data_IF_010562730110
#
_entry.id   IF_010562730110
#
_cell.length_a   1.000
_cell.length_b   1.000
_cell.length_c   1.000
_cell.angle_alpha   90.00
_cell.angle_beta   90.00
_cell.angle_gamma   90.00
#
_symmetry.space_group_name_H-M   'P 1'
#
loop_
_entity.id
_entity.type
_entity.pdbx_description
1 polymer ?
#
# COMPACT_ATOMS: atom_id res chain seq x y z
N UNK A 1 51.91 14.26 -16.10
CA UNK A 1 51.19 14.94 -15.63
C UNK A 1 49.79 14.20 -15.35
N UNK A 2 49.26 13.67 -14.23
CA UNK A 2 48.33 12.39 -13.97
C UNK A 2 47.53 13.61 -13.14
N UNK A 3 46.32 13.79 -13.68
CA UNK A 3 45.16 14.78 -13.24
C UNK A 3 44.50 13.63 -11.85
N UNK A 4 44.59 13.77 -10.91
CA UNK A 4 44.03 13.54 -9.82
C UNK A 4 42.56 13.91 -10.09
N UNK A 5 41.64 12.65 -10.52
CA UNK A 5 40.31 13.36 -10.01
C UNK A 5 39.83 12.92 -8.67
N UNK A 6 39.31 14.40 -8.05
CA UNK A 6 38.74 14.44 -6.86
C UNK A 6 37.75 13.61 -6.65
N UNK A 7 37.72 13.03 -5.76
CA UNK A 7 36.30 11.59 -5.27
C UNK A 7 35.15 12.64 -5.20
N UNK A 8 35.00 12.78 -5.86
CA UNK A 8 33.16 13.09 -6.16
C UNK A 8 32.29 12.69 -5.27
N UNK A 9 31.55 13.63 -4.46
CA UNK A 9 30.70 13.03 -3.21
C UNK A 9 29.81 12.04 -3.69
N UNK A 10 29.90 10.64 -3.31
CA UNK A 10 29.00 8.85 -3.13
C UNK A 10 27.56 9.76 -3.83
N UNK A 11 26.84 9.17 -4.78
CA UNK A 11 25.96 9.51 -5.02
C UNK A 11 24.69 9.56 -4.11
N UNK A 12 24.82 8.52 -3.07
CA UNK A 12 24.04 8.90 -1.72
C UNK A 12 24.07 10.06 -1.06
N UNK A 13 25.31 11.18 -0.67
CA UNK A 13 25.48 11.97 -0.47
C UNK A 13 24.50 12.98 -1.03
N UNK A 14 24.81 12.62 -2.21
CA UNK A 14 23.56 13.59 -2.92
C UNK A 14 22.33 13.54 -3.07
N UNK A 15 21.66 12.44 -3.25
CA UNK A 15 20.66 12.13 -2.90
C UNK A 15 20.41 12.72 -1.26
N UNK A 16 20.63 12.51 -0.16
CA UNK A 16 20.37 12.95 1.26
C UNK A 16 20.28 14.68 1.05
N UNK A 17 21.60 15.19 0.42
CA UNK A 17 21.60 16.69 0.23
C UNK A 17 20.08 17.23 -0.42
N UNK A 18 20.02 16.35 -1.69
CA UNK A 18 18.57 16.81 -2.14
C UNK A 18 17.32 16.69 -1.93
N UNK A 19 17.10 15.52 -1.17
CA UNK A 19 15.72 15.33 -0.23
C UNK A 19 15.72 16.41 1.27
N UNK A 20 16.69 16.69 1.84
CA UNK A 20 17.04 17.72 2.35
C UNK A 20 16.21 18.92 2.42
N UNK A 21 17.12 19.42 1.14
CA UNK A 21 16.64 20.53 -0.09
C UNK A 21 15.06 20.60 -0.22
N UNK A 22 14.87 19.15 -0.68
CA UNK A 22 13.53 19.47 -1.26
C UNK A 22 12.39 19.56 0.10
N UNK A 23 12.69 18.82 1.24
CA UNK A 23 11.95 19.13 2.29
C UNK A 23 11.56 20.41 2.94
N UNK A 24 13.35 21.61 3.04
CA UNK A 24 13.39 22.58 3.22
C UNK A 24 12.36 23.38 1.98
N UNK A 25 12.33 23.14 0.90
CA UNK A 25 11.74 23.58 0.36
C UNK A 25 10.04 23.62 -0.68
N UNK A 26 9.52 22.68 0.55
CA UNK A 26 8.20 21.99 0.94
C UNK A 26 7.90 22.59 1.37
N UNK A 27 8.63 22.90 2.78
CA UNK A 27 8.18 23.53 4.12
C UNK A 27 8.16 24.72 3.79
N UNK A 28 9.40 25.56 2.93
CA UNK A 28 9.49 27.08 2.39
C UNK A 28 7.84 27.38 1.51
N UNK A 29 7.42 26.46 0.54
CA UNK A 29 6.19 26.23 -0.28
C UNK A 29 4.90 26.34 0.41
N UNK A 30 4.82 25.49 1.42
CA UNK A 30 3.76 25.39 2.45
C UNK A 30 3.87 27.14 3.80
N UNK A 31 4.83 26.89 3.93
CA UNK A 31 5.07 28.58 4.96
C UNK A 31 4.64 29.53 3.98
N UNK A 32 5.05 29.59 2.34
CA UNK A 32 5.15 30.92 1.82
C UNK A 32 3.68 32.02 1.64
N UNK A 33 2.86 30.42 1.22
CA UNK A 33 1.26 31.12 1.23
C UNK A 33 1.14 31.77 2.39
N UNK A 34 1.49 31.83 3.68
CA UNK A 34 1.12 32.12 4.61
C UNK A 34 1.47 33.56 5.03
N UNK A 35 1.77 34.33 4.20
CA UNK A 35 2.14 35.90 4.24
C UNK A 35 1.87 36.93 3.65
N UNK A 36 1.49 36.16 2.19
CA UNK A 36 1.10 37.08 0.80
C UNK A 36 -0.80 37.32 0.76
N UNK A 37 -1.63 36.73 1.53
CA UNK A 37 -2.83 36.71 1.68
C UNK A 37 -4.15 36.07 2.06
N UNK A 38 -4.00 37.16 3.44
CA UNK A 38 -5.37 37.05 4.86
C UNK A 38 -6.44 37.16 3.87
N UNK A 39 -7.01 37.91 2.72
CA UNK A 39 -8.32 38.56 2.57
C UNK A 39 -8.90 37.17 1.63
N UNK A 40 -8.25 36.59 0.89
CA UNK A 40 -9.43 35.42 0.10
C UNK A 40 -9.70 33.95 0.78
N UNK A 41 -9.09 33.91 1.91
CA UNK A 41 -9.04 32.37 2.95
C UNK A 41 -10.61 32.71 4.15
N UNK A 42 -11.01 33.86 3.90
CA UNK A 42 -12.54 33.45 4.49
C UNK A 42 -13.54 32.77 4.41
N UNK A 43 -13.55 32.44 2.94
CA UNK A 43 -14.71 31.37 2.14
C UNK A 43 -14.09 30.24 2.18
N UNK A 44 -13.07 29.81 3.16
CA UNK A 44 -12.88 28.16 3.15
C UNK A 44 -12.90 27.58 4.86
N UNK A 45 -13.60 26.55 4.85
CA UNK A 45 -14.12 26.13 6.22
C UNK A 45 -12.88 26.01 6.91
N UNK A 46 -12.40 26.19 7.78
CA UNK A 46 -11.47 25.99 9.15
C UNK A 46 -11.17 24.52 8.97
N UNK A 47 -11.80 23.76 9.09
CA UNK A 47 -11.64 22.20 9.08
C UNK A 47 -10.39 21.58 8.46
N UNK A 48 -10.68 22.43 6.93
CA UNK A 48 -9.61 22.02 5.46
C UNK A 48 -8.69 22.46 5.80
N UNK A 49 -8.38 23.56 6.49
CA UNK A 49 -7.02 24.58 6.68
C UNK A 49 -5.98 24.03 7.56
N UNK A 50 -6.86 22.69 8.82
CA UNK A 50 -5.96 22.54 9.69
C UNK A 50 -6.16 20.77 9.20
N UNK A 51 -6.88 20.39 8.93
CA UNK A 51 -6.54 19.16 8.28
C UNK A 51 -5.30 19.03 6.89
N UNK A 52 -5.18 20.09 6.07
CA UNK A 52 -3.95 20.35 5.29
C UNK A 52 -2.76 21.15 6.34
N UNK A 53 -2.69 21.37 7.53
CA UNK A 53 -1.81 21.35 8.35
C UNK A 53 -1.57 20.78 9.24
N UNK A 54 -2.23 19.66 9.74
CA UNK A 54 -1.76 18.37 9.77
C UNK A 54 -1.19 17.46 9.11
N UNK A 55 -1.54 17.47 7.85
CA UNK A 55 -0.86 16.67 6.60
C UNK A 55 0.77 17.48 6.47
N UNK A 56 0.77 18.04 6.07
CA UNK A 56 2.11 18.80 5.68
C UNK A 56 2.87 18.44 6.99
N UNK A 57 2.40 18.79 8.46
CA UNK A 57 3.46 18.83 9.46
C UNK A 57 3.77 16.78 9.43
N UNK A 58 2.73 15.74 9.08
CA UNK A 58 3.26 14.79 9.52
C UNK A 58 3.95 14.38 8.40
N UNK A 59 3.81 15.05 7.37
CA UNK A 59 5.40 14.38 5.89
C UNK A 59 6.05 15.28 6.05
N UNK A 60 6.13 16.69 6.95
CA UNK A 60 7.75 16.88 7.32
C UNK A 60 8.05 15.92 8.10
N UNK A 61 7.64 15.56 9.54
CA UNK A 61 7.68 14.44 10.14
C UNK A 61 8.81 13.02 9.68
N UNK A 62 7.17 13.11 8.81
CA UNK A 62 7.75 11.36 7.87
C UNK A 62 9.33 11.79 7.42
N UNK A 63 9.48 12.79 6.33
CA UNK A 63 10.60 12.76 5.95
C UNK A 63 11.82 13.51 6.49
N UNK A 64 11.62 13.83 7.87
CA UNK A 64 12.62 14.54 9.07
C UNK A 64 13.17 12.34 9.53
N UNK A 65 12.37 11.82 9.77
CA UNK A 65 12.53 10.28 9.98
C UNK A 65 13.26 9.53 8.98
N UNK A 66 12.58 10.02 7.42
CA UNK A 66 13.23 9.45 6.65
C UNK A 66 14.99 9.63 6.33
N UNK A 67 15.00 11.14 6.95
CA UNK A 67 16.30 12.09 6.58
C UNK A 67 17.44 11.04 6.94
N UNK A 68 16.74 11.32 9.17
CA UNK A 68 17.67 10.83 9.88
C UNK A 68 18.26 9.48 10.55
N UNK A 69 17.24 8.47 9.59
CA UNK A 69 17.41 7.01 9.39
C UNK A 69 18.00 6.73 8.60
N UNK A 70 18.36 7.53 7.71
CA UNK A 70 18.73 6.81 6.04
C UNK A 70 20.51 6.22 6.72
N UNK A 71 21.23 7.12 7.57
CA UNK A 71 22.84 6.11 7.60
C UNK A 71 22.24 5.44 8.37
N UNK A 72 21.51 5.11 9.26
CA UNK A 72 21.15 3.97 9.99
C UNK A 72 21.21 2.71 9.11
N UNK A 73 20.33 3.34 8.04
CA UNK A 73 19.38 1.83 7.29
C UNK A 73 21.15 1.33 6.41
N UNK A 74 21.80 2.65 5.96
CA UNK A 74 23.06 2.02 5.06
C UNK A 74 23.86 1.73 5.63
N UNK A 75 23.95 1.73 6.96
CA UNK A 75 25.14 1.29 8.32
C UNK A 75 24.83 -0.56 8.34
N UNK A 76 23.37 -0.30 8.57
CA UNK A 76 22.71 -1.49 8.81
C UNK A 76 22.98 -2.62 7.77
N UNK A 77 22.25 -1.73 6.57
CA UNK A 77 22.29 -2.56 5.35
C UNK A 77 24.33 -2.97 4.89
N UNK A 78 25.25 -2.12 5.05
CA UNK A 78 26.50 -2.36 5.20
C UNK A 78 26.72 -3.83 6.13
N UNK A 79 26.22 -4.17 7.33
CA UNK A 79 26.57 -5.08 8.35
C UNK A 79 25.64 -6.30 7.81
N UNK A 80 24.44 -5.98 6.87
CA UNK A 80 23.81 -7.16 6.63
C UNK A 80 24.46 -7.69 5.00
N UNK A 81 25.10 -6.90 4.37
CA UNK A 81 25.72 -7.31 2.75
C UNK A 81 26.18 -8.16 2.79
N UNK A 82 27.18 -8.79 3.36
CA UNK A 82 27.66 -10.28 3.40
C UNK A 82 26.60 -11.75 3.79
N UNK A 83 25.99 -11.62 5.06
CA UNK A 83 24.42 -12.47 4.81
C UNK A 83 23.78 -12.86 3.98
N UNK A 84 23.60 -11.33 3.60
CA UNK A 84 22.08 -11.05 2.47
C UNK A 84 22.86 -11.22 1.46
N UNK A 85 24.25 -11.67 0.58
CA UNK A 85 24.88 -12.47 -0.45
C UNK A 85 24.73 -13.82 -0.29
N UNK A 86 24.83 -14.22 0.68
CA UNK A 86 24.49 -15.98 0.87
C UNK A 86 23.46 -16.29 0.86
N UNK A 87 21.76 -15.34 1.41
CA UNK A 87 20.80 -15.88 0.93
C UNK A 87 20.46 -15.90 -0.75
N UNK A 88 20.80 -14.65 -0.93
CA UNK A 88 21.08 -14.36 -2.78
C UNK A 88 21.21 -15.71 -3.48
N UNK A 89 22.63 -16.42 -3.36
CA UNK A 89 23.53 -16.87 -3.52
C UNK A 89 22.39 -18.57 -3.52
N UNK A 90 21.92 -18.84 -2.60
CA UNK A 90 21.21 -19.66 -2.15
C UNK A 90 19.70 -20.18 -2.87
N UNK A 91 19.22 -18.34 -2.97
CA UNK A 91 17.91 -18.24 -3.05
C UNK A 91 18.24 -18.44 -5.20
N UNK A 92 19.11 -17.76 -6.16
CA UNK A 92 19.46 -18.08 -7.29
C UNK A 92 19.23 -19.38 -8.06
N UNK A 93 18.86 -20.63 -6.63
CA UNK A 93 18.48 -21.81 -7.18
C UNK A 93 17.09 -21.28 -7.57
N UNK A 94 16.61 -21.21 -8.75
CA UNK A 94 15.30 -20.87 -9.29
C UNK A 94 13.97 -21.40 -8.06
N UNK A 95 13.86 -22.78 -8.30
CA UNK A 95 12.88 -23.10 -7.78
C UNK A 95 12.60 -22.64 -6.00
N UNK A 96 14.24 -22.45 -5.73
CA UNK A 96 13.43 -21.98 -4.18
C UNK A 96 13.32 -20.81 -3.83
N UNK A 97 13.63 -19.52 -4.92
CA UNK A 97 12.92 -18.77 -4.86
C UNK A 97 11.07 -18.95 -5.14
N UNK A 98 10.95 -19.74 -5.95
CA UNK A 98 9.88 -19.94 -6.11
C UNK A 98 8.58 -20.65 -4.75
N UNK A 99 9.27 -21.27 -4.35
CA UNK A 99 8.85 -21.88 -3.07
C UNK A 99 8.87 -21.21 -2.18
N UNK A 100 9.97 -20.47 -1.81
CA UNK A 100 9.59 -19.11 -0.77
C UNK A 100 8.42 -18.64 -0.95
N UNK A 101 8.50 -17.70 -2.33
CA UNK A 101 7.69 -16.59 -2.87
C UNK A 101 6.05 -17.26 -2.39
N UNK A 102 5.91 -18.64 -2.96
CA UNK A 102 4.65 -19.09 -2.96
C UNK A 102 4.52 -18.94 -0.59
N UNK A 103 5.13 -19.40 -0.76
CA UNK A 103 5.12 -19.77 1.10
C UNK A 103 4.63 -18.69 1.74
N UNK A 104 5.53 -17.33 1.44
CA UNK A 104 5.38 -16.21 2.32
C UNK A 104 3.71 -15.69 1.35
N UNK A 105 3.60 -15.98 -0.01
CA UNK A 105 2.15 -15.47 -0.48
C UNK A 105 1.18 -16.18 -0.18
N UNK A 106 0.99 -17.44 0.74
CA UNK A 106 0.52 -18.31 0.98
C UNK A 106 -0.10 -17.91 3.06
N UNK A 107 1.09 -18.09 3.35
CA UNK A 107 1.32 -17.53 4.93
C UNK A 107 0.65 -15.97 5.10
N UNK A 108 0.75 -15.23 3.81
CA UNK A 108 -0.15 -13.93 4.01
C UNK A 108 -1.73 -13.92 3.72
N UNK A 109 -1.78 -14.48 2.64
CA UNK A 109 -3.09 -14.97 2.51
C UNK A 109 -4.00 -15.72 4.00
N UNK A 110 -3.31 -16.77 4.50
CA UNK A 110 -3.88 -17.62 5.92
C UNK A 110 -4.05 -16.28 6.51
N UNK A 111 -3.21 -15.54 7.30
CA UNK A 111 -3.19 -14.73 8.25
C UNK A 111 -4.02 -13.44 7.72
N UNK A 112 -4.48 -12.85 6.59
CA UNK A 112 -5.48 -12.16 6.46
C UNK A 112 -6.74 -12.70 6.44
N UNK A 113 -6.60 -13.99 5.96
CA UNK A 113 -8.32 -14.78 5.99
C UNK A 113 -9.13 -15.03 7.11
N UNK A 114 -7.49 -15.42 7.98
CA UNK A 114 -7.65 -15.79 9.61
C UNK A 114 -8.06 -14.45 10.18
N UNK A 115 -7.40 -13.29 10.33
CA UNK A 115 -7.45 -12.02 10.82
C UNK A 115 -9.08 -11.49 10.17
N UNK A 116 -9.55 -11.75 9.47
CA UNK A 116 -10.54 -10.69 9.11
C UNK A 116 -11.73 -11.62 9.31
N UNK A 117 -12.27 -13.49 8.99
CA UNK A 117 -12.68 -13.66 9.80
C UNK A 117 -12.70 -13.73 11.48
N UNK A 118 -11.70 -13.82 11.94
CA UNK A 118 -11.97 -13.40 13.28
C UNK A 118 -12.72 -12.26 13.45
N UNK A 119 -12.53 -10.88 13.13
CA UNK A 119 -13.02 -9.51 12.99
C UNK A 119 -14.48 -9.85 12.73
N UNK A 120 -15.03 -10.92 11.48
CA UNK A 120 -16.16 -11.17 11.42
C UNK A 120 -17.08 -11.52 12.43
N UNK A 121 -16.37 -12.70 13.15
CA UNK A 121 -17.07 -13.95 14.12
C UNK A 121 -17.29 -12.77 15.26
N UNK A 122 -16.48 -12.25 15.57
CA UNK A 122 -16.66 -10.87 16.84
C UNK A 122 -17.64 -10.01 17.06
N UNK A 123 -17.98 -10.32 15.34
CA UNK A 123 -19.23 -9.00 14.95
C UNK A 123 -18.15 -7.45 14.84
N UNK A 124 -16.92 -7.52 14.77
CA UNK A 124 -16.30 -6.02 14.23
C UNK A 124 -15.92 -6.04 12.33
N UNK A 125 -16.60 -6.72 11.76
CA UNK A 125 -16.86 -6.37 10.55
C UNK A 125 -17.94 -5.81 10.14
N UNK A 126 -18.21 -4.27 9.72
CA UNK A 126 -18.79 -3.27 9.14
C UNK A 126 -20.02 -3.74 8.59
N UNK A 127 -21.30 -3.34 8.87
CA UNK A 127 -22.49 -3.97 8.04
C UNK A 127 -22.25 -2.89 6.66
N UNK A 128 -21.71 -2.27 6.52
CA UNK A 128 -21.52 -1.15 4.87
C UNK A 128 -20.80 -1.02 4.31
N UNK A 129 -19.32 -2.07 4.85
CA UNK A 129 -18.27 -2.73 3.73
C UNK A 129 -19.14 -4.41 3.77
N UNK A 130 -18.83 -4.91 4.47
CA UNK A 130 -19.30 -6.42 4.14
C UNK A 130 -20.69 -6.88 3.45
N UNK A 131 -21.49 -6.34 4.68
CA UNK A 131 -22.82 -6.53 4.59
C UNK A 131 -23.38 -6.40 3.03
N UNK A 132 -23.20 -4.75 2.86
CA UNK A 132 -23.56 -4.61 1.53
C UNK A 132 -22.90 -5.54 0.33
N UNK A 133 -21.89 -5.64 0.52
CA UNK A 133 -21.26 -6.46 -0.56
C UNK A 133 -21.97 -7.94 -0.59
N UNK A 134 -21.91 -9.03 0.63
CA UNK A 134 -22.15 -9.92 0.66
C UNK A 134 -23.97 -9.92 0.34
N UNK A 135 -24.39 -8.97 0.10
CA UNK A 135 -25.87 -9.08 -0.13
C UNK A 135 -26.11 -8.58 -1.82
N UNK A 136 -25.27 -7.39 -2.30
CA UNK A 136 -24.98 -7.55 -3.98
C UNK A 136 -24.53 -8.78 -4.59
N UNK A 137 -23.69 -9.65 -3.67
CA UNK A 137 -23.14 -10.71 -4.21
C UNK A 137 -24.42 -11.78 -4.30
N UNK A 138 -24.95 -11.83 -3.21
CA UNK A 138 -26.29 -12.92 -3.08
C UNK A 138 -27.48 -12.53 -4.10
N UNK A 139 -27.67 -11.56 -4.32
CA UNK A 139 -28.47 -10.90 -5.34
C UNK A 139 -28.07 -11.24 -6.45
N UNK A 140 -26.91 -10.60 -7.33
CA UNK A 140 -26.43 -11.16 -8.42
C UNK A 140 -26.16 -12.60 -8.63
N UNK A 141 -26.24 -13.39 -8.00
CA UNK A 141 -25.73 -14.51 -7.72
C UNK A 141 -27.01 -15.55 -8.13
N UNK A 142 -28.26 -14.78 -7.67
CA UNK A 142 -29.45 -15.30 -7.71
C UNK A 142 -30.72 -14.56 -9.14
N UNK A 143 -29.84 -13.60 -9.82
CA UNK A 143 -30.02 -13.42 -11.34
C UNK A 143 -30.70 -12.02 -10.84
N UNK A 144 -30.76 -11.59 -9.93
CA UNK A 144 -30.93 -9.90 -9.54
C UNK A 144 -29.18 -9.29 -9.75
N UNK A 145 -28.94 -8.81 -10.75
CA UNK A 145 -27.76 -8.06 -11.25
C UNK A 145 -27.17 -7.12 -10.66
N UNK A 146 -26.80 -6.81 -9.64
CA UNK A 146 -26.27 -6.02 -8.80
C UNK A 146 -27.33 -5.14 -7.79
N UNK A 147 -28.15 -6.03 -7.73
CA UNK A 147 -29.47 -5.38 -6.93
C UNK A 147 -28.74 -5.08 -5.31
N UNK A 148 -28.85 -3.72 -4.87
CA UNK A 148 -28.81 -3.13 -3.53
C UNK A 148 -30.20 -2.81 -2.84
N UNK A 149 -30.14 -2.60 -1.46
CA UNK A 149 -30.99 -2.10 -0.95
C UNK A 149 -31.06 -1.71 0.29
N UNK A 150 -29.41 -1.31 0.52
CA UNK A 150 -28.44 -0.39 1.52
C UNK A 150 -28.49 1.12 1.19
N UNK A 151 -27.81 1.23 -0.17
CA UNK A 151 -27.14 2.59 -0.34
C UNK A 151 -27.77 2.73 -1.90
N UNK A 152 -28.05 2.54 -2.80
CA UNK A 152 -28.41 1.91 -3.80
C UNK A 152 -28.96 1.28 -4.31
N UNK A 153 -30.24 1.12 -5.71
CA UNK A 153 -30.99 0.23 -6.20
C UNK A 153 -29.81 -0.57 -6.90
N UNK A 154 -29.01 -0.52 -7.66
CA UNK A 154 -28.22 -0.77 -8.40
C UNK A 154 -26.60 -0.41 -8.08
N UNK A 155 -25.79 -1.19 -7.54
CA UNK A 155 -24.84 -0.98 -6.36
C UNK A 155 -23.93 -0.36 -7.99
N UNK A 156 -23.52 -0.70 -9.56
CA UNK A 156 -23.11 -0.25 -10.60
C UNK A 156 -23.46 2.43 -10.60
N UNK A 157 -24.15 1.91 -9.80
CA UNK A 157 -24.46 3.66 -9.89
C UNK A 157 -23.63 4.40 -8.75
N UNK A 158 -22.83 3.27 -7.78
CA UNK A 158 -22.04 4.31 -7.05
C UNK A 158 -20.75 3.44 -6.66
N UNK A 159 -20.78 2.09 -7.10
CA UNK A 159 -19.47 1.10 -7.16
C UNK A 159 -18.93 0.59 -8.02
N UNK A 160 -18.68 0.91 -9.05
CA UNK A 160 -17.88 0.31 -10.46
C UNK A 160 -17.09 -1.02 -10.10
N UNK A 161 -17.94 -2.25 -9.58
CA UNK A 161 -17.51 -3.83 -9.70
C UNK A 161 -17.73 -4.76 -10.03
N UNK A 162 -17.20 -4.97 -11.35
CA UNK A 162 -17.50 -5.71 -12.59
C UNK A 162 -16.92 -7.41 -11.87
N UNK A 163 -16.25 -7.46 -11.01
CA UNK A 163 -15.79 -8.36 -10.97
C UNK A 163 -16.71 -9.61 -9.63
N UNK A 164 -17.55 -8.74 -9.17
CA UNK A 164 -18.74 -9.42 -8.78
C UNK A 164 -19.37 -10.44 -9.57
N UNK A 165 -19.31 -10.07 -11.26
CA UNK A 165 -20.25 -11.22 -11.58
C UNK A 165 -19.00 -12.61 -11.94
N UNK A 166 -17.89 -12.29 -12.08
CA UNK A 166 -17.28 -13.45 -11.81
C UNK A 166 -16.83 -14.35 -10.65
N UNK A 167 -17.60 -13.78 -9.52
CA UNK A 167 -17.28 -14.30 -8.26
C UNK A 167 -18.76 -14.81 -7.77
N UNK A 168 -19.84 -13.86 -8.30
CA UNK A 168 -20.89 -14.30 -7.70
C UNK A 168 -21.31 -15.87 -8.20
N UNK A 169 -20.95 -16.83 -8.99
CA UNK A 169 -21.42 -18.09 -9.10
C UNK A 169 -20.70 -18.87 -7.98
N UNK A 170 -19.23 -18.78 -7.11
CA UNK A 170 -18.88 -18.98 -6.42
C UNK A 170 -19.47 -18.49 -4.60
N UNK A 171 -20.10 -17.62 -4.69
CA UNK A 171 -20.76 -16.91 -3.37
C UNK A 171 -22.38 -17.61 -3.74
N UNK A 172 -23.03 -18.07 -5.00
CA UNK A 172 -24.25 -18.89 -5.09
C UNK A 172 -23.94 -20.60 -4.50
N UNK A 173 -22.47 -21.51 -4.34
CA UNK A 173 -21.79 -22.37 -4.45
C UNK A 173 -22.28 -22.36 -2.32
N UNK A 174 -21.29 -21.67 -2.55
CA UNK A 174 -21.25 -21.22 -0.75
C UNK A 174 -21.50 -19.70 -0.14
N UNK A 175 -22.67 -19.37 0.25
CA UNK A 175 -23.35 -17.63 0.62
C UNK A 175 -22.79 -17.63 1.92
N UNK A 176 -21.54 -17.62 2.56
CA UNK A 176 -21.33 -17.02 3.36
C UNK A 176 -20.22 -15.58 3.11
N UNK A 177 -20.42 -14.50 3.77
CA UNK A 177 -19.55 -13.61 3.92
C UNK A 177 -18.06 -14.05 3.90
N UNK A 178 -17.68 -14.61 4.58
CA UNK A 178 -16.59 -15.22 4.97
C UNK A 178 -15.67 -15.55 3.59
N UNK A 179 -16.31 -16.31 2.61
CA UNK A 179 -15.59 -16.87 1.34
C UNK A 179 -15.37 -15.40 1.08
N UNK A 180 -16.15 -14.09 0.66
CA UNK A 180 -15.57 -12.66 0.27
C UNK A 180 -14.37 -12.28 1.14
N UNK A 181 -14.23 -12.58 1.89
CA UNK A 181 -12.96 -12.19 2.97
C UNK A 181 -11.68 -13.03 2.36
N UNK A 182 -11.78 -14.37 2.42
CA UNK A 182 -10.77 -15.29 1.74
C UNK A 182 -10.55 -15.10 0.60
N UNK A 183 -11.66 -14.61 -0.53
CA UNK A 183 -10.98 -14.31 -1.63
C UNK A 183 -10.14 -13.02 -1.36
N UNK A 184 -11.18 -12.12 -1.12
CA UNK A 184 -10.29 -10.60 -0.51
C UNK A 184 -8.37 -11.08 -0.14
N UNK A 185 -8.52 -11.36 1.00
CA UNK A 185 -7.04 -11.87 1.21
C UNK A 185 -6.26 -12.91 0.35
N UNK A 186 -6.74 -13.48 -0.33
CA UNK A 186 -6.16 -14.59 -1.19
C UNK A 186 -5.46 -13.36 -2.88
N UNK A 187 -6.36 -12.28 -2.91
CA UNK A 187 -6.38 -11.51 -4.44
C UNK A 187 -5.15 -10.54 -4.12
N UNK A 188 -5.34 -10.11 -2.77
CA UNK A 188 -4.55 -9.21 -1.53
C UNK A 188 -3.03 -9.60 -1.87
N UNK A 189 -2.84 -10.92 -0.75
CA UNK A 189 -1.49 -11.63 -0.93
C UNK A 189 -0.93 -11.70 -2.25
N UNK A 190 -1.99 -12.10 -3.37
CA UNK A 190 -1.24 -12.75 -4.97
C UNK A 190 -0.22 -11.24 -5.46
N UNK A 191 -1.01 -9.80 -5.15
CA UNK A 191 0.19 -8.81 -5.39
C UNK A 191 1.30 -8.98 -5.12
N UNK A 192 2.17 -10.14 -3.92
CA UNK A 192 3.37 -10.27 -4.03
C UNK A 192 4.04 -11.05 -5.23
N UNK A 193 3.26 -11.34 -6.09
CA UNK A 193 3.81 -11.98 -7.18
C UNK A 193 4.24 -11.17 -8.67
N UNK A 194 3.28 -10.37 -8.94
CA UNK A 194 3.84 -9.50 -9.81
C UNK A 194 5.34 -8.51 -9.28
N UNK A 195 4.66 -8.40 -8.19
CA UNK A 195 6.07 -7.05 -7.24
C UNK A 195 7.25 -7.87 -7.09
N UNK A 196 7.46 -8.88 -7.02
CA UNK A 196 8.44 -10.07 -6.90
C UNK A 196 9.27 -10.52 -8.50
N UNK A 197 8.81 -10.59 -9.28
CA UNK A 197 8.86 -10.48 -10.85
C UNK A 197 9.42 -8.99 -11.10
N UNK A 198 8.59 -8.38 -10.33
CA UNK A 198 9.17 -6.85 -10.98
C UNK A 198 10.53 -6.25 -10.54
N UNK A 199 10.90 -7.09 -9.47
CA UNK A 199 11.41 -6.62 -8.37
C UNK A 199 13.26 -7.42 -8.59
N UNK A 200 12.97 -8.73 -9.19
CA UNK A 200 13.72 -9.65 -9.64
C UNK A 200 14.04 -8.92 -11.21
N UNK A 201 13.22 -8.23 -12.24
CA UNK A 201 13.33 -7.46 -13.33
C UNK A 201 14.69 -6.83 -12.98
N UNK A 202 14.31 -5.72 -12.33
CA UNK A 202 15.20 -4.55 -11.89
C UNK A 202 15.90 -4.50 -11.12
N UNK A 203 16.23 -5.25 -10.30
CA UNK A 203 17.12 -5.24 -8.93
C UNK A 203 17.90 -6.40 -9.00
N UNK A 204 17.70 -7.35 -9.90
CA UNK A 204 19.00 -8.10 -10.62
C UNK A 204 20.18 -7.81 -10.44
N UNK A 205 21.28 -7.43 -10.05
CA UNK A 205 22.50 -7.12 -10.38
C UNK A 205 23.16 -8.42 -11.04
#
# INVERSE_FOLDING_TARGET
MTVARRPGLRPVVRWGMTAVGLALMAGALVILPLWSGAARLSQFNSSLLSEVRVAAALLGLVLLLVAWLSPQIEAAAGRAARPLARVERWLAVGWRWWVLLLAVTLTMALVFAAYSITRFNHFNAKAYDLGLHAQVFWNTSHGRLFAGSVEVDNYLGDHVSPIILLLAPLYRLMPDPRLLLVLQAVVLASGALPLALLARRRLSV
#
